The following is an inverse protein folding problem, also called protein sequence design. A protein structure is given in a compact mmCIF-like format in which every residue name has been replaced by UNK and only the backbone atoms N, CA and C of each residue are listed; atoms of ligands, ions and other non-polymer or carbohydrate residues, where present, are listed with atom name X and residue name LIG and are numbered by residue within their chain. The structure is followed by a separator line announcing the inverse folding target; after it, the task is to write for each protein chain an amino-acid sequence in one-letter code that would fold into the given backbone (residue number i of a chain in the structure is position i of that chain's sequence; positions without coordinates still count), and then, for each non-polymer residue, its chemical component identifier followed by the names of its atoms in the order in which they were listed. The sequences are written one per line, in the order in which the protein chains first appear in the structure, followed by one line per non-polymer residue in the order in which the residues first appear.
data_IF_156792422616
#
_entry.id   IF_156792422616
#
_cell.length_a   1.000
_cell.length_b   1.000
_cell.length_c   1.000
_cell.angle_alpha   90.00
_cell.angle_beta   90.00
_cell.angle_gamma   90.00
#
_symmetry.space_group_name_H-M   'P 1'
#
loop_
_entity.id
_entity.type
_entity.pdbx_description
1 polymer ?
#
# COMPACT_ATOMS: atom_id res chain seq x y z
N UNK A 1 -13.78 -5.71 44.57
CA UNK A 1 -13.47 -4.20 43.93
C UNK A 1 -12.17 -4.52 43.42
N UNK A 2 -11.63 -6.03 44.10
CA UNK A 2 -10.42 -6.68 43.44
C UNK A 2 -10.42 -6.99 41.84
N UNK A 3 -11.84 -7.47 41.19
CA UNK A 3 -11.72 -7.58 39.70
C UNK A 3 -11.69 -6.79 38.83
N UNK A 4 -11.99 -5.37 39.60
CA UNK A 4 -12.07 -3.64 38.74
C UNK A 4 -10.70 -3.44 38.41
N UNK A 5 -10.33 -3.59 39.79
CA UNK A 5 -8.82 -3.20 39.83
C UNK A 5 -7.99 -3.61 39.30
N UNK A 6 -7.83 -5.42 39.44
CA UNK A 6 -7.14 -5.94 38.10
C UNK A 6 -7.61 -5.95 36.70
N UNK A 7 -8.87 -5.13 35.99
CA UNK A 7 -8.93 -5.05 34.62
C UNK A 7 -8.56 -3.83 34.28
N UNK A 8 -8.44 -2.59 35.46
CA UNK A 8 -7.70 -1.46 35.27
C UNK A 8 -6.53 -1.64 35.02
N UNK A 9 -5.69 -2.49 35.44
CA UNK A 9 -4.47 -2.44 35.66
C UNK A 9 -3.63 -3.16 34.69
N UNK A 10 -4.93 -4.21 34.34
CA UNK A 10 -4.35 -4.75 32.30
C UNK A 10 -4.83 -3.77 31.60
N UNK A 11 -5.66 -2.90 31.92
CA UNK A 11 -5.99 -1.72 30.44
C UNK A 11 -4.58 -0.83 30.76
N UNK A 12 -4.38 -0.30 31.24
CA UNK A 12 -2.93 0.60 31.73
C UNK A 12 -1.69 -0.22 30.87
N UNK A 13 -1.34 -1.07 31.52
CA UNK A 13 -0.78 -1.98 30.76
C UNK A 13 -0.48 -2.46 29.34
N UNK A 14 -1.47 -2.74 28.89
CA UNK A 14 -1.84 -2.76 27.19
C UNK A 14 -1.97 -1.50 26.86
N UNK A 15 -2.21 -0.47 27.37
CA UNK A 15 -1.92 1.03 26.58
C UNK A 15 -0.68 1.02 26.51
N UNK A 16 0.23 1.33 27.96
CA UNK A 16 1.94 1.50 27.78
C UNK A 16 2.48 0.70 26.72
N UNK A 17 2.05 -0.70 26.72
CA UNK A 17 2.99 -1.45 25.39
C UNK A 17 2.39 -0.74 24.39
N UNK A 18 1.28 -0.65 24.14
CA UNK A 18 0.56 -0.09 22.50
C UNK A 18 1.28 1.44 22.61
N UNK A 19 1.97 2.17 23.40
CA UNK A 19 2.28 3.73 23.49
C UNK A 19 4.02 3.63 22.90
N UNK A 20 4.26 2.48 23.66
CA UNK A 20 5.70 1.97 23.61
C UNK A 20 6.19 1.51 21.96
N UNK A 21 4.90 0.44 21.78
CA UNK A 21 5.36 -0.03 20.73
C UNK A 21 5.13 1.07 19.39
N UNK A 22 4.39 2.01 19.25
CA UNK A 22 3.97 2.89 18.40
C UNK A 22 4.97 3.97 18.50
N UNK A 23 5.84 4.57 19.72
CA UNK A 23 6.37 5.46 19.89
C UNK A 23 8.42 4.50 19.14
N UNK A 24 8.07 3.37 18.92
CA UNK A 24 9.26 2.97 18.49
C UNK A 24 9.14 2.86 17.10
N UNK A 25 8.19 2.56 16.29
CA UNK A 25 7.74 2.55 15.20
C UNK A 25 7.81 4.08 14.85
N UNK A 26 7.51 4.82 15.06
CA UNK A 26 7.37 6.26 14.83
C UNK A 26 8.82 6.91 15.11
N UNK A 27 9.69 6.32 15.27
CA UNK A 27 11.11 7.29 15.72
C UNK A 27 12.22 7.13 14.47
N UNK A 28 11.97 8.38 13.88
CA UNK A 28 12.34 8.99 13.14
C UNK A 28 13.72 9.44 13.51
N UNK A 29 14.92 8.46 12.73
CA UNK A 29 16.16 8.71 12.98
C UNK A 29 16.48 10.35 13.31
N UNK A 30 16.69 11.33 14.10
CA UNK A 30 17.15 12.67 14.43
C UNK A 30 18.77 12.44 14.19
N UNK A 31 18.92 12.65 13.12
CA UNK A 31 20.25 13.18 12.05
C UNK A 31 21.37 13.75 13.41
N UNK A 32 22.23 13.19 13.74
CA UNK A 32 23.27 13.92 14.61
C UNK A 32 24.64 13.51 13.78
N UNK A 33 25.05 14.06 12.56
CA UNK A 33 26.70 14.17 12.42
C UNK A 33 26.38 15.33 11.43
N UNK A 34 26.99 16.52 11.84
CA UNK A 34 27.49 17.49 11.72
C UNK A 34 28.75 17.19 10.61
N UNK A 35 28.73 17.58 8.86
CA UNK A 35 29.27 18.36 8.14
C UNK A 35 29.00 18.65 7.23
N UNK A 36 28.73 20.43 7.34
CA UNK A 36 28.73 20.97 5.96
C UNK A 36 29.51 21.18 5.33
N UNK A 37 29.43 20.79 3.71
CA UNK A 37 30.02 21.48 3.02
C UNK A 37 29.16 21.96 2.50
N UNK A 38 29.78 24.01 1.94
CA UNK A 38 28.48 24.93 1.40
C UNK A 38 28.50 24.38 -0.29
N UNK A 39 27.96 25.09 -0.68
CA UNK A 39 26.86 25.65 -2.06
C UNK A 39 27.24 24.17 -2.97
N UNK A 40 26.47 24.73 -4.33
CA UNK A 40 25.65 25.78 -4.62
C UNK A 40 23.63 25.45 -4.80
N UNK A 41 23.05 26.21 -4.26
CA UNK A 41 21.84 26.30 -4.68
C UNK A 41 21.24 25.60 -6.02
N UNK A 42 21.13 24.56 -6.59
CA UNK A 42 20.72 23.91 -7.71
C UNK A 42 19.10 22.79 -7.51
N UNK A 43 17.96 23.35 -7.32
CA UNK A 43 16.70 23.07 -7.28
C UNK A 43 16.52 21.88 -8.26
N UNK A 44 16.41 20.83 -8.13
CA UNK A 44 15.66 19.66 -8.43
C UNK A 44 15.98 18.03 -7.94
N UNK A 45 14.95 17.85 -7.08
CA UNK A 45 14.52 16.51 -6.75
C UNK A 45 15.19 15.36 -6.90
N UNK A 46 16.42 14.97 -6.25
CA UNK A 46 16.27 13.54 -6.33
C UNK A 46 14.99 12.47 -6.09
N UNK A 47 14.38 11.60 -6.72
CA UNK A 47 13.40 10.85 -6.08
C UNK A 47 14.47 9.67 -5.54
N UNK A 48 14.07 9.63 -4.13
CA UNK A 48 14.35 8.74 -3.12
C UNK A 48 15.05 7.37 -3.58
N UNK A 49 16.11 6.43 -4.02
CA UNK A 49 16.31 5.85 -4.17
C UNK A 49 16.60 4.50 -3.32
N UNK A 50 15.22 3.84 -3.67
CA UNK A 50 15.06 3.16 -2.43
C UNK A 50 15.86 1.92 -2.04
N UNK A 51 15.99 1.21 -3.28
CA UNK A 51 16.93 -0.18 -3.35
C UNK A 51 18.05 -0.14 -4.47
N UNK A 52 19.51 -0.02 -3.82
CA UNK A 52 20.38 -0.35 -4.76
C UNK A 52 21.21 0.44 -5.79
N UNK A 53 22.55 0.54 -5.84
CA UNK A 53 23.64 1.18 -6.45
C UNK A 53 23.27 0.27 -7.84
N UNK A 54 23.37 1.28 -8.84
CA UNK A 54 24.12 0.97 -10.39
C UNK A 54 23.35 0.31 -11.44
N UNK A 55 21.88 0.01 -11.37
CA UNK A 55 21.50 -0.61 -12.36
C UNK A 55 21.22 0.45 -13.80
N UNK A 56 21.65 0.73 -14.53
CA UNK A 56 21.04 1.88 -15.85
C UNK A 56 19.48 1.96 -15.56
N UNK A 57 18.97 2.07 -15.04
CA UNK A 57 17.72 2.84 -15.74
C UNK A 57 17.09 2.91 -17.03
N UNK A 58 16.90 2.09 -17.78
CA UNK A 58 16.21 2.23 -19.00
C UNK A 58 15.45 3.91 -18.88
N UNK A 59 15.93 4.95 -19.59
CA UNK A 59 14.92 6.22 -19.63
C UNK A 59 13.51 6.30 -19.39
N UNK A 60 13.40 6.28 -18.24
CA UNK A 60 12.32 6.23 -17.48
C UNK A 60 11.06 6.69 -18.72
N UNK A 61 10.40 6.34 -19.18
CA UNK A 61 9.46 6.93 -20.02
C UNK A 61 8.64 7.65 -19.11
N UNK A 62 8.28 9.03 -19.66
CA UNK A 62 7.27 9.68 -18.71
C UNK A 62 6.28 9.38 -18.62
N UNK A 63 5.84 8.86 -17.43
CA UNK A 63 4.43 8.04 -17.35
C UNK A 63 3.38 8.65 -17.89
N UNK A 64 3.06 8.24 -19.07
CA UNK A 64 1.89 8.49 -20.17
C UNK A 64 0.75 9.51 -19.44
N UNK A 65 0.44 10.70 -18.80
CA UNK A 65 -0.66 11.40 -18.36
C UNK A 65 -1.79 10.29 -18.55
N UNK A 66 -2.38 9.41 -18.31
CA UNK A 66 -3.74 8.68 -18.43
C UNK A 66 -4.91 9.49 -17.58
N UNK A 67 -5.97 10.38 -18.83
CA UNK A 67 -6.80 10.86 -17.59
C UNK A 67 -7.36 10.03 -16.42
N UNK A 68 -7.99 10.95 -15.43
CA UNK A 68 -8.12 10.10 -14.28
C UNK A 68 -9.67 9.45 -14.63
N UNK A 69 -9.86 9.98 -15.60
CA UNK A 69 -11.44 9.57 -16.10
C UNK A 69 -11.51 8.02 -16.77
N UNK A 70 -10.23 7.83 -17.87
CA UNK A 70 -10.15 6.57 -17.63
C UNK A 70 -9.21 5.69 -16.93
N UNK A 71 -8.63 5.64 -16.18
CA UNK A 71 -8.72 5.24 -14.92
C UNK A 71 -9.72 4.53 -13.77
N UNK A 72 -10.85 5.52 -13.89
CA UNK A 72 -12.21 5.28 -13.44
C UNK A 72 -12.87 4.59 -14.18
N UNK A 73 -12.77 4.36 -15.21
CA UNK A 73 -13.74 3.66 -16.10
C UNK A 73 -13.04 2.26 -16.93
N UNK A 74 -11.79 2.36 -16.13
CA UNK A 74 -10.95 1.05 -16.06
C UNK A 74 -11.05 0.11 -14.44
N UNK A 75 -11.01 0.67 -13.50
CA UNK A 75 -11.23 0.44 -11.96
C UNK A 75 -13.24 -0.22 -12.36
N UNK A 76 -13.44 0.73 -12.77
CA UNK A 76 -15.10 0.16 -12.46
C UNK A 76 -15.36 -1.43 -13.65
N UNK A 77 -14.59 -0.85 -15.15
CA UNK A 77 -14.63 -2.25 -15.90
C UNK A 77 -14.12 -3.69 -15.25
N UNK A 78 -13.10 -3.34 -14.37
CA UNK A 78 -12.46 -4.35 -13.37
C UNK A 78 -13.14 -4.75 -12.27
N UNK A 79 -13.79 -4.32 -11.55
CA UNK A 79 -14.85 -4.44 -10.11
C UNK A 79 -16.10 -5.15 -11.01
N UNK A 80 -16.73 -4.87 -12.16
CA UNK A 80 -17.82 -5.60 -12.73
C UNK A 80 -17.13 -7.10 -13.03
N UNK A 81 -16.11 -6.84 -13.28
CA UNK A 81 -15.82 -8.10 -14.46
C UNK A 81 -15.30 -9.08 -13.21
N UNK A 82 -14.30 -9.12 -11.77
CA UNK A 82 -14.44 -9.74 -10.86
C UNK A 82 -16.11 -10.26 -9.44
N UNK A 83 -17.31 -8.99 -9.92
CA UNK A 83 -18.53 -9.28 -9.84
C UNK A 83 -19.22 -10.19 -10.33
N UNK A 84 -19.11 -10.63 -11.63
CA UNK A 84 -19.40 -11.64 -12.65
C UNK A 84 -18.94 -12.79 -12.43
N UNK A 85 -17.54 -12.92 -12.28
CA UNK A 85 -17.00 -14.20 -12.02
C UNK A 85 -17.22 -14.62 -10.45
N UNK A 86 -17.56 -13.90 -9.84
CA UNK A 86 -18.06 -14.26 -8.24
C UNK A 86 -19.21 -14.54 -8.39
N UNK A 87 -20.21 -14.26 -9.12
CA UNK A 87 -21.57 -14.41 -9.07
C UNK A 87 -21.83 -15.43 -10.16
N UNK A 88 -21.04 -15.79 -11.07
CA UNK A 88 -21.11 -17.24 -11.98
C UNK A 88 -20.26 -18.23 -10.69
N UNK A 89 -19.63 -18.37 -10.04
CA UNK A 89 -19.32 -19.14 -9.53
C UNK A 89 -19.98 -19.33 -7.87
N UNK A 90 -20.97 -18.76 -7.24
CA UNK A 90 -21.47 -18.81 -6.36
C UNK A 90 -22.57 -19.90 -7.02
N UNK A 91 -23.26 -19.71 -8.21
CA UNK A 91 -24.38 -20.35 -8.14
C UNK A 91 -24.04 -21.74 -8.91
N UNK A 92 -22.90 -21.97 -9.15
CA UNK A 92 -22.36 -23.26 -9.12
C UNK A 92 -20.71 -23.94 -8.68
N UNK A 93 -20.84 -23.91 -7.65
CA UNK A 93 -19.62 -24.03 -6.79
C UNK A 93 -18.70 -25.11 -7.46
N UNK A 94 -17.99 -25.03 -8.35
CA UNK A 94 -17.18 -26.05 -8.65
C UNK A 94 -15.50 -25.44 -8.76
N UNK A 95 -14.58 -26.30 -8.22
CA UNK A 95 -13.25 -26.11 -9.28
C UNK A 95 -12.75 -25.79 -10.47
N UNK A 96 -13.62 -26.72 -11.34
CA UNK A 96 -13.66 -26.70 -12.27
C UNK A 96 -13.95 -25.06 -13.22
N UNK A 97 -14.17 -24.21 -12.51
CA UNK A 97 -15.13 -22.72 -12.65
C UNK A 97 -14.08 -21.99 -12.37
N UNK A 98 -13.25 -22.09 -11.74
CA UNK A 98 -12.16 -21.20 -11.11
C UNK A 98 -11.39 -20.91 -12.64
N UNK A 99 -11.02 -21.97 -13.66
CA UNK A 99 -10.17 -22.17 -14.71
C UNK A 99 -11.17 -22.16 -16.10
N UNK A 100 -12.20 -21.72 -15.86
CA UNK A 100 -12.90 -22.08 -17.27
C UNK A 100 -12.60 -19.84 -17.43
N UNK A 101 -13.00 -19.76 -18.66
CA UNK A 101 -13.92 -18.39 -19.20
C UNK A 101 -14.39 -17.97 -18.42
N UNK A 102 -14.52 -16.82 -18.31
CA UNK A 102 -15.63 -15.90 -17.68
C UNK A 102 -16.53 -15.32 -18.95
N UNK A 103 -18.28 -15.92 -18.49
CA UNK A 103 -19.25 -15.59 -18.76
C UNK A 103 -19.28 -14.19 -19.26
N UNK A 104 -18.45 -13.42 -18.54
CA UNK A 104 -18.74 -12.02 -18.32
C UNK A 104 -19.28 -11.09 -19.55
N UNK A 105 -20.24 -10.14 -19.85
CA UNK A 105 -19.85 -9.49 -21.21
C UNK A 105 -19.08 -8.40 -21.41
N UNK A 106 -18.64 -8.82 -20.36
CA UNK A 106 -16.86 -7.44 -20.21
C UNK A 106 -16.16 -7.94 -20.69
N UNK A 107 -15.70 -9.01 -20.88
CA UNK A 107 -15.01 -9.83 -21.88
C UNK A 107 -15.53 -10.56 -23.10
N UNK A 108 -14.88 -9.17 -24.26
CA UNK A 108 -15.21 -9.27 -25.79
C UNK A 108 -13.31 -9.99 -26.35
#
# INVERSE_FOLDING_TARGET
MEMLLMGLCMSVFGLGVAALAFGAATRSESSDSAVQPELPLVKAVAPARFFSDRVPVPPAVLPRQVPIEVLLLQIENHVRLEQAAAESFVEFPTHALLHSKTTSPFVN
#
